data_IF_931680676069
#
_entry.id   IF_931680676069
#
_cell.length_a   1.000
_cell.length_b   1.000
_cell.length_c   1.000
_cell.angle_alpha   90.00
_cell.angle_beta   90.00
_cell.angle_gamma   90.00
#
_symmetry.space_group_name_H-M   'P 1'
#
loop_
_entity.id
_entity.type
_entity.pdbx_description
1 polymer ?
#
# COMPACT_ATOMS: atom_id res chain seq x y z
N UNK A 1 -9.34 -20.92 -17.61
CA UNK A 1 -8.96 -20.89 -16.07
C UNK A 1 -8.35 -19.70 -16.07
N UNK A 2 -9.15 -18.47 -14.61
CA UNK A 2 -8.60 -17.52 -13.99
C UNK A 2 -7.82 -17.89 -13.50
N UNK A 3 -6.40 -17.50 -13.70
CA UNK A 3 -5.37 -17.31 -12.52
C UNK A 3 -5.70 -16.71 -11.62
N UNK A 4 -5.83 -17.88 -10.16
CA UNK A 4 -6.02 -16.65 -9.29
C UNK A 4 -4.67 -16.00 -8.77
N UNK A 5 -5.19 -14.63 -9.14
CA UNK A 5 -4.08 -14.39 -8.58
C UNK A 5 -3.77 -13.92 -7.12
N UNK A 6 -2.90 -15.20 -6.17
CA UNK A 6 -3.33 -15.15 -4.60
C UNK A 6 -2.88 -13.75 -4.26
N UNK A 7 -3.92 -12.91 -3.81
CA UNK A 7 -3.71 -11.87 -2.83
C UNK A 7 -3.38 -11.65 -1.69
N UNK A 8 -1.74 -11.26 -1.32
CA UNK A 8 -0.78 -11.68 -0.57
C UNK A 8 -0.77 -10.63 0.45
N UNK A 9 -0.78 -10.58 1.81
CA UNK A 9 -0.22 -9.57 2.65
C UNK A 9 1.12 -9.97 2.91
N UNK A 10 2.14 -9.19 2.64
CA UNK A 10 3.42 -9.36 2.80
C UNK A 10 4.16 -8.28 3.46
N UNK A 11 4.77 -9.45 4.81
CA UNK A 11 5.18 -8.13 6.11
C UNK A 11 6.49 -8.34 5.40
N UNK A 12 7.27 -7.62 5.39
CA UNK A 12 9.37 -7.67 5.56
C UNK A 12 9.75 -6.25 6.30
N UNK A 13 10.47 -6.60 6.80
CA UNK A 13 11.48 -5.23 7.55
C UNK A 13 12.27 -4.85 6.14
N UNK A 14 12.33 -3.15 6.79
CA UNK A 14 12.26 -2.15 5.82
C UNK A 14 13.66 -2.44 5.25
N UNK A 15 14.68 -2.86 6.15
CA UNK A 15 15.81 -3.30 5.57
C UNK A 15 16.46 -4.46 4.35
N UNK A 16 15.09 -5.28 4.33
CA UNK A 16 14.90 -6.07 3.31
C UNK A 16 14.23 -5.48 2.30
N UNK A 17 13.85 -3.88 2.06
CA UNK A 17 13.31 -3.58 1.46
C UNK A 17 14.02 -2.33 0.71
N UNK A 18 13.88 -2.15 -0.85
CA UNK A 18 14.71 -0.65 -1.30
C UNK A 18 13.44 0.11 -1.41
N UNK A 19 13.56 1.41 -0.87
CA UNK A 19 13.08 2.32 -1.17
C UNK A 19 13.51 3.32 -2.20
N UNK A 20 12.96 3.90 -3.10
CA UNK A 20 13.10 4.51 -3.69
C UNK A 20 12.25 5.80 -4.64
N UNK A 21 11.92 6.35 -5.39
CA UNK A 21 11.04 7.64 -5.74
C UNK A 21 10.59 7.31 -7.64
N UNK A 22 9.63 7.43 -8.27
CA UNK A 22 9.33 7.43 -9.28
C UNK A 22 8.50 8.36 -9.56
N UNK A 23 8.27 8.78 -10.96
CA UNK A 23 7.20 9.90 -11.71
C UNK A 23 5.83 8.88 -12.23
N UNK A 24 4.81 9.40 -11.30
CA UNK A 24 3.64 8.80 -11.83
C UNK A 24 2.72 9.54 -11.41
N UNK A 25 1.74 9.68 -12.80
CA UNK A 25 1.05 11.18 -12.49
C UNK A 25 1.27 11.99 -12.44
N UNK A 26 2.11 12.79 -13.58
CA UNK A 26 2.97 14.29 -13.10
C UNK A 26 3.36 14.45 -10.95
N UNK A 27 3.86 13.45 -10.51
CA UNK A 27 3.80 13.39 -9.88
C UNK A 27 5.07 12.61 -8.97
N UNK A 28 6.41 13.09 -8.43
CA UNK A 28 6.78 12.08 -7.75
C UNK A 28 6.20 11.14 -6.66
N UNK A 29 6.31 10.02 -6.47
CA UNK A 29 5.72 8.97 -5.84
C UNK A 29 6.40 8.65 -5.16
N UNK A 30 6.34 7.67 -4.03
CA UNK A 30 7.37 6.77 -3.20
C UNK A 30 6.70 5.39 -3.69
N UNK A 31 7.87 4.52 -3.35
CA UNK A 31 8.16 3.30 -4.05
C UNK A 31 8.68 2.48 -3.36
N UNK A 32 8.35 1.27 -3.08
CA UNK A 32 9.21 -0.14 -2.44
C UNK A 32 9.23 -1.51 -3.35
N UNK A 33 10.43 -1.66 -3.55
CA UNK A 33 10.75 -3.07 -3.89
C UNK A 33 11.19 -3.83 -3.09
N UNK A 34 10.46 -5.19 -3.11
CA UNK A 34 10.64 -6.37 -2.26
C UNK A 34 10.61 -7.65 -3.09
N UNK A 35 11.81 -8.46 -3.12
CA UNK A 35 11.65 -10.08 -3.71
C UNK A 35 11.55 -9.69 -4.90
N UNK A 36 11.57 -8.57 -5.84
CA UNK A 36 11.49 -8.64 -7.23
C UNK A 36 10.24 -8.16 -7.41
N UNK A 37 9.32 -7.36 -6.75
CA UNK A 37 7.81 -7.08 -7.11
C UNK A 37 8.43 -5.53 -6.42
N UNK A 38 7.34 -5.03 -7.19
CA UNK A 38 7.35 -3.64 -6.76
C UNK A 38 5.92 -3.08 -6.46
N UNK A 39 6.17 -1.86 -5.20
CA UNK A 39 4.52 -1.39 -4.70
C UNK A 39 4.61 0.10 -4.25
N UNK A 40 3.77 0.91 -4.45
CA UNK A 40 3.70 1.59 -4.43
C UNK A 40 3.48 2.24 -3.06
N UNK A 41 4.34 3.36 -2.22
CA UNK A 41 3.94 3.15 -1.12
C UNK A 41 3.15 4.46 -0.59
N UNK A 42 2.18 4.20 -0.08
CA UNK A 42 0.69 5.09 -0.06
C UNK A 42 0.50 5.98 0.95
N UNK A 43 1.21 4.95 2.12
CA UNK A 43 0.90 5.43 3.76
C UNK A 43 1.94 5.24 4.28
N UNK A 44 1.96 5.65 5.63
CA UNK A 44 3.03 5.49 6.54
C UNK A 44 2.03 5.83 7.88
N UNK A 45 2.33 4.27 8.97
CA UNK A 45 2.13 4.69 10.08
C UNK A 45 2.81 4.50 11.22
N UNK A 46 2.83 5.14 12.48
CA UNK A 46 4.14 5.66 13.39
C UNK A 46 3.87 3.79 14.13
N UNK A 47 4.97 3.73 14.99
CA UNK A 47 5.19 2.01 15.89
C UNK A 47 3.71 2.10 16.68
N UNK A 48 3.23 3.34 17.02
CA UNK A 48 2.23 2.91 18.27
C UNK A 48 1.01 2.41 17.39
N UNK A 49 0.82 2.56 16.27
CA UNK A 49 -0.61 2.24 15.45
C UNK A 49 -0.29 1.14 14.74
N UNK A 50 0.57 0.16 14.64
CA UNK A 50 0.45 -1.17 14.34
C UNK A 50 -0.53 -1.78 13.70
N UNK A 51 -1.73 -1.78 14.28
CA UNK A 51 -2.90 -2.77 13.90
C UNK A 51 -3.67 -2.13 13.76
N UNK A 52 -3.73 -0.92 12.86
CA UNK A 52 -4.19 0.08 12.03
C UNK A 52 -3.58 -0.21 10.69
N UNK A 53 -1.86 -0.68 11.04
CA UNK A 53 -1.59 -0.91 9.68
C UNK A 53 -2.00 -2.37 8.97
N UNK A 54 -1.84 -3.23 10.22
CA UNK A 54 -2.66 -4.35 9.66
C UNK A 54 -4.39 -4.75 9.14
N UNK A 55 -5.03 -4.02 9.96
CA UNK A 55 -6.42 -3.69 9.74
C UNK A 55 -6.79 -3.21 7.99
N UNK A 56 -5.93 -1.89 8.10
CA UNK A 56 -5.93 -1.55 6.49
C UNK A 56 -5.53 -2.56 5.53
N UNK A 57 -4.29 -3.27 6.04
CA UNK A 57 -3.93 -4.18 4.79
C UNK A 57 -4.97 -5.08 4.43
N UNK A 58 -5.44 -5.63 5.43
CA UNK A 58 -6.47 -6.94 5.51
C UNK A 58 -7.39 -6.39 4.42
N UNK A 59 -8.20 -5.36 4.89
CA UNK A 59 -9.36 -4.35 4.06
C UNK A 59 -8.82 -4.23 2.72
N UNK A 60 -7.66 -4.29 2.35
CA UNK A 60 -7.50 -3.67 1.14
C UNK A 60 -7.39 -5.52 0.09
N UNK A 61 -6.50 -6.07 0.75
CA UNK A 61 -6.63 -7.77 0.26
C UNK A 61 -8.30 -8.36 0.23
N UNK A 62 -9.10 -7.71 0.98
CA UNK A 62 -10.50 -8.50 1.39
C UNK A 62 -10.91 -7.74 -0.14
N UNK A 63 -10.60 -6.65 -1.19
CA UNK A 63 -10.88 -5.84 -1.93
C UNK A 63 -10.04 -6.17 -3.40
N UNK A 64 -9.38 -6.99 -3.03
CA UNK A 64 -8.65 -8.15 -3.72
C UNK A 64 -7.13 -7.33 -4.46
N UNK A 65 -6.63 -6.57 -3.55
CA UNK A 65 -5.13 -5.90 -3.86
C UNK A 65 -4.21 -6.17 -2.94
N UNK A 66 -3.26 -6.82 -3.51
CA UNK A 66 -1.81 -7.71 -2.39
C UNK A 66 -1.11 -6.23 -2.04
N UNK A 67 -0.99 -6.54 -0.90
CA UNK A 67 -0.39 -5.23 0.13
C UNK A 67 0.85 -5.29 0.36
N UNK A 68 1.94 -4.98 0.41
CA UNK A 68 3.24 -5.28 1.55
C UNK A 68 3.06 -4.06 2.84
N UNK A 69 3.40 -4.83 4.00
CA UNK A 69 3.91 -3.94 5.21
C UNK A 69 5.28 -3.79 5.68
N UNK A 70 5.65 -2.98 5.22
CA UNK A 70 7.20 -2.63 5.40
C UNK A 70 7.44 -1.85 7.05
N UNK A 71 8.29 -3.02 8.14
CA UNK A 71 8.24 -2.86 9.20
C UNK A 71 9.92 -1.94 9.51
N UNK A 72 9.62 -1.10 10.45
CA UNK A 72 10.85 -0.53 10.42
C UNK A 72 10.85 0.26 12.12
N UNK A 73 12.03 -0.01 12.80
CA UNK A 73 12.25 0.21 14.06
C UNK A 73 11.04 1.87 14.46
N UNK A 74 10.95 2.37 13.64
CA UNK A 74 10.05 3.57 13.56
C UNK A 74 9.01 4.10 13.11
N UNK A 75 8.41 3.08 12.11
CA UNK A 75 7.19 3.47 11.48
C UNK A 75 7.05 2.09 10.64
N UNK A 76 5.34 1.70 10.18
CA UNK A 76 5.19 0.57 9.32
C UNK A 76 4.91 1.22 8.00
N UNK A 77 5.27 1.08 6.81
CA UNK A 77 5.17 1.47 5.47
C UNK A 77 3.91 0.87 4.91
N UNK A 78 3.15 1.10 4.79
CA UNK A 78 2.22 0.48 3.75
C UNK A 78 1.95 0.72 2.00
N UNK A 79 2.34 -0.24 1.35
CA UNK A 79 2.47 -0.37 -0.36
C UNK A 79 1.78 -1.20 -1.22
N UNK A 80 0.98 -0.66 -2.28
CA UNK A 80 -0.22 -1.67 -3.09
C UNK A 80 1.47 -2.04 -4.12
N UNK A 81 0.80 -3.50 -4.40
CA UNK A 81 1.63 -4.27 -5.74
C UNK A 81 1.09 -3.30 -7.19
N UNK A 82 1.98 -3.10 -7.99
CA UNK A 82 1.71 -2.16 -8.60
C UNK A 82 1.41 -3.64 -10.32
N UNK A 83 2.22 -4.50 -9.84
CA UNK A 83 1.93 -5.81 -11.01
C UNK A 83 0.68 -6.41 -10.86
N UNK A 84 -0.17 -6.58 -9.88
CA UNK A 84 -1.42 -6.55 -10.31
C UNK A 84 -2.26 -6.08 -10.60
N UNK A 85 -3.14 -6.49 -11.41
CA UNK A 85 -3.61 -5.74 -12.97
C UNK A 85 -4.11 -4.07 -12.51
N UNK A 86 -3.62 -3.33 -11.70
CA UNK A 86 -2.96 -1.99 -11.88
C UNK A 86 -3.16 -1.03 -13.29
N UNK A 87 -2.59 -1.80 -14.03
CA UNK A 87 -2.35 -1.62 -15.64
C UNK A 87 -3.15 -2.00 -16.58
N UNK A 88 -4.59 -2.50 -15.99
CA UNK A 88 -6.05 -3.01 -16.37
C UNK A 88 -7.00 -2.14 -15.70
N UNK A 89 -6.85 -1.36 -13.98
CA UNK A 89 -7.40 -0.43 -13.51
C UNK A 89 -7.61 0.49 -14.60
N UNK A 90 -8.42 1.27 -14.34
CA UNK A 90 -8.65 2.70 -15.11
C UNK A 90 -8.18 3.77 -14.52
N UNK A 91 -7.40 5.31 -15.11
CA UNK A 91 -7.02 5.78 -14.51
C UNK A 91 -7.63 6.48 -13.43
N UNK A 92 -8.86 6.85 -13.89
CA UNK A 92 -10.02 7.17 -12.36
C UNK A 92 -10.41 6.51 -11.50
N UNK A 93 -10.00 4.71 -11.80
CA UNK A 93 -10.45 4.29 -10.49
C UNK A 93 -9.12 3.98 -9.61
N UNK A 94 -7.80 4.38 -10.10
CA UNK A 94 -6.67 4.72 -9.57
C UNK A 94 -6.67 5.99 -8.56
N UNK A 95 -6.83 6.65 -9.65
CA UNK A 95 -7.31 8.20 -8.69
C UNK A 95 -8.40 8.23 -7.46
N UNK A 96 -9.47 7.42 -8.02
CA UNK A 96 -10.55 7.10 -6.75
C UNK A 96 -9.98 6.28 -5.91
N UNK A 97 -9.10 5.28 -6.31
CA UNK A 97 -8.35 4.20 -4.71
C UNK A 97 -7.04 5.58 -4.66
N UNK A 98 -6.67 6.32 -4.53
CA UNK A 98 -5.94 7.31 -3.69
C UNK A 98 -6.96 8.33 -2.93
N UNK A 99 -7.93 9.15 -3.52
CA UNK A 99 -8.65 9.22 -2.90
C UNK A 99 -9.32 9.20 -1.47
N UNK A 100 -10.00 7.64 -1.99
CA UNK A 100 -10.48 6.81 -0.71
C UNK A 100 -9.92 6.78 0.33
N UNK A 101 -8.69 6.36 0.34
CA UNK A 101 -7.76 5.70 1.27
C UNK A 101 -7.02 7.26 1.71
N UNK A 102 -6.76 8.61 0.66
CA UNK A 102 -6.53 9.62 1.99
C UNK A 102 -7.83 10.17 2.30
N UNK A 103 -9.28 9.69 2.02
CA UNK A 103 -10.28 9.86 2.70
C UNK A 103 -10.26 9.08 3.74
N UNK A 104 -10.17 8.21 3.56
CA UNK A 104 -9.60 6.85 4.68
C UNK A 104 -8.74 7.46 5.95
N UNK A 105 -7.93 8.16 5.57
CA UNK A 105 -7.00 8.77 7.03
C UNK A 105 -7.43 10.24 6.79
N UNK A 106 -8.59 10.93 6.54
CA UNK A 106 -9.29 11.95 7.26
C UNK A 106 -10.48 11.62 7.73
N UNK A 107 -11.00 10.67 7.80
CA UNK A 107 -12.01 9.52 8.69
C UNK A 107 -11.48 9.71 10.08
N UNK A 108 -10.40 8.47 9.64
CA UNK A 108 -9.68 7.75 10.62
C UNK A 108 -9.06 9.00 11.52
N UNK A 109 -8.55 9.81 11.30
CA UNK A 109 -7.84 11.05 11.96
C UNK A 109 -8.57 11.56 12.46
N UNK A 110 -10.07 11.76 12.30
CA UNK A 110 -11.33 12.57 12.75
C UNK A 110 -11.81 11.29 13.82
N UNK A 111 -11.56 10.33 14.35
CA UNK A 111 -12.48 9.03 15.05
C UNK A 111 -11.35 9.04 15.69
N UNK A 112 -9.84 9.27 15.99
CA UNK A 112 -9.06 9.12 17.44
C UNK A 112 -8.88 10.55 17.97
N UNK A 113 -9.73 11.29 17.68
CA UNK A 113 -9.55 12.21 18.68
C UNK A 113 -10.70 12.89 19.36
#
# INVERSE_FOLDING_TARGET
MPILANMNLLLANESDCRLFKFWFHDRVCDGISYQGELFYQFHSFSTQRREQAYDLGSKLIDRGISVIICCSKQRYLLGINLRNNWSAIDEQDKQQFLIEVQGLESVLSQLLH
#
